data_IF_358424068944
#
_entry.id   IF_358424068944
#
_cell.length_a   1.000
_cell.length_b   1.000
_cell.length_c   1.000
_cell.angle_alpha   90.00
_cell.angle_beta   90.00
_cell.angle_gamma   90.00
#
_symmetry.space_group_name_H-M   'P 1'
#
loop_
_entity.id
_entity.type
_entity.pdbx_description
1 polymer ?
#
# COMPACT_ATOMS: atom_id res chain seq x y z
N UNK A 1 1.24 -28.53 3.62
CA UNK A 1 2.10 -27.98 3.76
C UNK A 1 1.97 -27.14 3.37
N UNK A 2 1.71 -25.51 3.96
CA UNK A 2 2.05 -24.52 3.47
C UNK A 2 3.26 -24.11 2.78
N UNK A 3 3.43 -23.39 1.89
CA UNK A 3 4.95 -22.32 1.27
C UNK A 3 4.91 -21.04 1.62
N UNK A 4 5.75 -20.66 2.06
CA UNK A 4 6.20 -19.13 1.90
C UNK A 4 5.89 -18.22 0.76
N UNK A 5 5.45 -16.95 1.10
CA UNK A 5 4.99 -15.81 -0.03
C UNK A 5 5.93 -15.90 -1.26
N UNK A 6 7.27 -15.91 -0.79
CA UNK A 6 8.05 -15.75 -2.05
C UNK A 6 8.60 -16.84 -2.51
N UNK A 7 7.72 -18.42 -2.55
CA UNK A 7 7.73 -19.60 -2.97
C UNK A 7 6.43 -19.65 -4.05
N UNK A 8 5.73 -18.83 -3.99
CA UNK A 8 4.48 -18.58 -4.96
C UNK A 8 5.04 -17.53 -6.19
N UNK A 9 4.58 -17.60 -7.24
CA UNK A 9 4.34 -17.04 -8.63
C UNK A 9 3.09 -15.99 -8.80
N UNK A 10 3.12 -14.76 -8.43
CA UNK A 10 1.84 -13.79 -9.17
C UNK A 10 0.79 -13.57 -8.06
N UNK A 11 1.05 -13.86 -6.36
CA UNK A 11 0.23 -13.51 -5.58
C UNK A 11 0.29 -12.10 -5.14
N UNK A 12 -0.87 -11.40 -4.92
CA UNK A 12 -0.80 -10.13 -4.49
C UNK A 12 -2.04 -9.71 -3.59
N UNK A 13 -1.05 -9.34 -2.31
CA UNK A 13 -1.96 -8.84 -1.24
C UNK A 13 -1.83 -7.67 -1.30
N UNK A 14 -2.49 -6.63 -0.30
CA UNK A 14 -2.92 -5.48 -0.52
C UNK A 14 -3.54 -4.98 1.03
N UNK A 15 -3.32 -3.69 1.34
CA UNK A 15 -4.21 -3.04 2.25
C UNK A 15 -3.85 -1.65 2.13
N UNK A 16 -5.11 -1.24 2.12
CA UNK A 16 -5.01 -0.03 0.88
C UNK A 16 -6.28 0.89 1.84
N UNK A 17 -6.00 2.31 1.26
CA UNK A 17 -7.68 2.97 1.21
C UNK A 17 -7.75 3.78 0.43
N UNK A 18 -9.10 4.26 0.05
CA UNK A 18 -9.55 4.79 -1.23
C UNK A 18 -11.00 5.41 -0.78
N UNK A 19 -11.08 6.51 -1.41
CA UNK A 19 -13.02 6.99 -1.67
C UNK A 19 -13.06 6.46 -3.36
N UNK A 20 -13.82 5.63 -3.47
CA UNK A 20 -14.25 5.01 -4.92
C UNK A 20 -14.44 6.06 -5.71
N UNK A 21 -15.33 6.78 -4.87
CA UNK A 21 -16.42 7.59 -6.22
C UNK A 21 -15.71 8.55 -6.68
N UNK A 22 -15.35 8.34 -7.83
CA UNK A 22 -14.42 9.81 -8.97
C UNK A 22 -13.20 9.44 -8.72
N UNK A 23 -12.53 8.02 -8.44
CA UNK A 23 -11.10 7.78 -8.38
C UNK A 23 -10.52 8.14 -9.31
N UNK A 24 -9.05 9.02 -9.26
CA UNK A 24 -8.17 9.17 -7.74
C UNK A 24 -8.59 10.50 -7.96
N UNK A 25 -9.81 11.06 -7.94
CA UNK A 25 -10.03 12.47 -7.73
C UNK A 25 -10.22 12.96 -5.89
N UNK A 26 -9.84 11.69 -5.43
CA UNK A 26 -10.29 12.01 -3.51
C UNK A 26 -9.27 11.14 -2.96
N UNK A 27 -8.42 10.47 -3.88
CA UNK A 27 -6.99 9.84 -3.05
C UNK A 27 -7.38 8.50 -3.18
N UNK A 28 -6.18 7.60 -3.33
CA UNK A 28 -5.88 6.88 -2.96
C UNK A 28 -4.65 6.27 -2.27
N UNK A 29 -4.67 5.60 -1.21
CA UNK A 29 -3.03 4.88 -0.46
C UNK A 29 -3.22 3.49 -0.61
N UNK A 30 -2.51 3.35 -1.06
CA UNK A 30 -1.67 1.85 -1.15
C UNK A 30 -0.43 1.69 0.36
N UNK A 31 -1.22 0.88 1.05
CA UNK A 31 0.02 0.91 2.45
C UNK A 31 0.64 -0.08 2.40
N UNK A 32 0.17 -1.15 2.15
CA UNK A 32 1.05 -2.26 1.72
C UNK A 32 0.49 -2.90 -0.10
N UNK A 33 1.32 -2.87 -1.11
CA UNK A 33 1.23 -4.25 -2.01
C UNK A 33 2.46 -5.07 -1.65
N UNK A 34 1.72 -6.34 -1.74
CA UNK A 34 2.98 -7.32 -1.71
C UNK A 34 3.23 -8.03 -3.33
N UNK A 35 4.21 -8.57 -4.09
CA UNK A 35 4.42 -9.29 -4.98
C UNK A 35 5.20 -10.50 -4.82
N UNK A 36 4.48 -11.74 -5.34
CA UNK A 36 5.34 -12.91 -5.24
C UNK A 36 5.80 -13.49 -6.41
N UNK A 37 7.45 -13.63 -6.47
CA UNK A 37 7.91 -13.68 -7.56
C UNK A 37 8.25 -15.58 -7.88
N UNK A 38 8.12 -16.72 -7.01
CA UNK A 38 8.82 -17.65 -7.22
C UNK A 38 10.24 -18.03 -6.10
N UNK A 39 11.10 -17.25 -6.21
CA UNK A 39 11.83 -17.15 -5.40
C UNK A 39 12.19 -15.82 -4.64
N UNK A 40 11.43 -14.58 -4.63
CA UNK A 40 11.61 -13.64 -4.18
C UNK A 40 10.51 -12.78 -4.21
N UNK A 41 10.46 -11.79 -2.88
CA UNK A 41 9.03 -11.13 -3.18
C UNK A 41 9.50 -9.56 -3.16
N UNK A 42 8.48 -8.89 -2.87
CA UNK A 42 8.67 -7.03 -3.43
C UNK A 42 7.30 -6.73 -2.16
N UNK A 43 7.59 -5.96 -1.06
CA UNK A 43 6.47 -4.92 -0.97
C UNK A 43 6.49 -3.71 -1.24
N UNK A 44 6.06 -3.25 -1.77
CA UNK A 44 5.48 -1.62 -1.61
C UNK A 44 4.28 -0.56 -1.20
N UNK A 45 4.31 1.12 -0.78
CA UNK A 45 3.43 1.65 -0.94
C UNK A 45 3.33 2.43 -2.08
N UNK A 46 2.45 3.16 -2.11
CA UNK A 46 2.17 4.21 -3.33
C UNK A 46 1.03 4.98 -2.91
N UNK A 47 0.70 6.08 -3.48
CA UNK A 47 -0.26 7.13 -3.31
C UNK A 47 -0.93 7.42 -4.65
N UNK A 48 -2.36 7.82 -5.00
CA UNK A 48 -2.99 8.11 -6.55
C UNK A 48 -3.56 9.40 -5.94
N UNK A 49 -3.89 10.10 -6.70
CA UNK A 49 -4.12 11.29 -6.64
C UNK A 49 -4.73 12.16 -8.55
N UNK A 50 -5.26 12.68 -9.07
CA UNK A 50 -5.74 13.43 -9.71
C UNK A 50 -6.64 14.46 -9.90
N UNK A 51 -6.93 15.42 -10.67
CA UNK A 51 -7.76 16.43 -11.10
C UNK A 51 -8.94 15.63 -11.66
N UNK A 52 -8.82 14.64 -12.19
CA UNK A 52 -9.50 14.36 -13.21
C UNK A 52 -10.54 12.74 -13.20
N UNK A 53 -11.03 12.34 -13.30
CA UNK A 53 -11.65 11.07 -12.82
C UNK A 53 -11.26 10.06 -14.00
N UNK A 54 -10.98 9.02 -13.25
CA UNK A 54 -10.16 7.85 -13.91
C UNK A 54 -8.68 8.12 -14.47
N UNK A 55 -7.86 9.15 -14.24
CA UNK A 55 -6.46 9.94 -14.34
C UNK A 55 -5.69 10.35 -13.16
N UNK A 56 -4.68 9.71 -12.69
CA UNK A 56 -3.86 9.81 -11.87
C UNK A 56 -3.09 10.93 -12.42
N UNK A 57 -2.71 11.66 -11.99
CA UNK A 57 -1.58 13.15 -12.37
C UNK A 57 -0.56 13.22 -11.57
N UNK A 58 -0.43 12.03 -10.81
CA UNK A 58 0.83 11.52 -10.08
C UNK A 58 1.40 10.73 -10.77
N UNK A 59 3.39 11.07 -11.15
CA UNK A 59 4.79 10.19 -11.45
C UNK A 59 4.56 9.02 -10.52
N UNK A 60 4.12 7.91 -11.37
CA UNK A 60 4.35 6.50 -10.08
C UNK A 60 5.93 6.53 -10.11
N UNK A 61 6.46 7.04 -10.83
CA UNK A 61 8.05 6.69 -10.36
C UNK A 61 8.42 7.64 -9.21
N UNK A 62 7.46 8.58 -8.62
CA UNK A 62 7.75 9.58 -7.99
C UNK A 62 7.06 9.18 -6.32
N UNK A 63 6.20 8.21 -6.36
CA UNK A 63 5.02 7.75 -5.41
C UNK A 63 5.26 6.36 -5.63
N UNK A 64 5.36 5.32 -6.24
CA UNK A 64 5.63 4.02 -5.60
C UNK A 64 6.82 4.05 -4.49
N UNK A 65 6.76 3.27 -3.66
CA UNK A 65 8.05 2.94 -2.86
C UNK A 65 8.68 1.62 -2.33
N UNK A 66 9.39 1.19 -2.82
CA UNK A 66 9.70 0.32 -2.45
C UNK A 66 10.55 -0.38 -0.66
N UNK A 67 9.74 -1.33 0.46
CA UNK A 67 10.73 -1.54 1.29
C UNK A 67 10.46 -2.84 1.94
N UNK A 68 11.42 -3.05 2.61
CA UNK A 68 11.31 -4.67 3.28
C UNK A 68 10.25 -4.67 4.57
N UNK A 69 9.66 -5.72 4.60
CA UNK A 69 9.19 -5.97 6.20
C UNK A 69 10.67 -6.59 7.09
N UNK A 70 10.68 -5.78 8.02
CA UNK A 70 12.38 -5.98 8.41
C UNK A 70 12.41 -7.46 8.84
N UNK A 71 13.79 -7.98 8.71
CA UNK A 71 14.18 -9.17 8.85
C UNK A 71 14.87 -9.72 7.37
N UNK A 72 15.61 -11.10 7.77
CA UNK A 72 15.67 -11.94 6.35
C UNK A 72 14.49 -12.76 6.03
N UNK A 73 13.64 -12.60 6.19
CA UNK A 73 12.15 -13.46 6.16
C UNK A 73 11.03 -12.04 6.39
N UNK A 74 9.85 -12.91 5.02
CA UNK A 74 8.58 -12.05 5.18
C UNK A 74 8.28 -12.88 6.23
N UNK A 75 8.49 -14.20 6.46
CA UNK A 75 7.15 -15.15 7.45
C UNK A 75 7.12 -14.90 8.75
N UNK A 76 5.95 -14.48 8.93
CA UNK A 76 5.56 -14.19 10.69
C UNK A 76 4.38 -12.91 10.67
N UNK A 77 3.93 -12.35 11.72
CA UNK A 77 3.39 -11.56 11.66
C UNK A 77 4.29 -10.20 11.63
N UNK A 78 3.86 -9.60 10.90
CA UNK A 78 4.09 -7.99 10.85
C UNK A 78 3.35 -7.05 11.15
N UNK A 79 3.64 -5.85 11.47
CA UNK A 79 2.55 -4.83 12.15
C UNK A 79 2.47 -3.75 11.10
N UNK A 80 1.59 -3.45 10.11
CA UNK A 80 1.81 -2.42 8.92
C UNK A 80 1.04 -1.12 9.49
N UNK A 81 1.43 -0.21 9.56
CA UNK A 81 0.45 1.19 9.93
C UNK A 81 0.79 2.65 9.20
N UNK A 82 -0.14 2.96 8.93
CA UNK A 82 -0.13 4.31 7.92
C UNK A 82 -1.05 5.44 9.53
N UNK A 83 -0.19 6.76 9.09
CA UNK A 83 -0.71 7.60 9.56
C UNK A 83 -1.14 9.18 8.52
N UNK A 84 -1.99 9.39 8.92
CA UNK A 84 -2.82 10.27 8.39
C UNK A 84 -2.53 11.72 9.27
N UNK A 85 -1.76 12.36 8.76
CA UNK A 85 -1.27 13.57 9.85
C UNK A 85 -1.44 14.73 9.68
N UNK A 86 -2.41 15.99 10.06
CA UNK A 86 -2.54 17.28 9.81
C UNK A 86 -1.81 18.12 11.22
N UNK A 87 -0.85 18.78 10.94
CA UNK A 87 0.25 19.52 11.55
C UNK A 87 -0.09 20.87 11.05
N UNK A 88 -0.77 21.52 11.82
CA UNK A 88 -1.67 23.22 11.65
C UNK A 88 -1.61 23.42 10.33
N UNK A 89 -2.70 22.51 9.83
CA UNK A 89 -3.00 22.31 8.15
C UNK A 89 -1.83 21.89 6.86
N UNK A 90 -0.89 21.54 7.22
CA UNK A 90 -0.47 20.93 6.71
C UNK A 90 -0.61 19.09 6.64
N UNK A 91 -0.91 18.57 5.91
CA UNK A 91 -1.35 17.57 5.64
C UNK A 91 -0.38 16.34 4.94
N UNK A 92 -0.02 14.95 5.66
CA UNK A 92 1.14 14.41 5.57
C UNK A 92 0.13 12.86 6.02
N UNK A 93 0.67 12.11 4.85
CA UNK A 93 0.99 10.36 5.12
C UNK A 93 2.08 9.75 5.11
N UNK A 94 2.38 8.94 6.51
CA UNK A 94 3.51 8.25 6.74
C UNK A 94 3.04 6.79 6.80
N UNK A 95 4.19 6.21 6.56
CA UNK A 95 3.47 4.31 6.32
C UNK A 95 4.63 4.02 7.38
N UNK A 96 4.33 3.21 8.15
CA UNK A 96 5.49 2.51 9.18
C UNK A 96 5.02 0.51 8.71
N UNK A 97 5.98 0.20 9.08
CA UNK A 97 6.28 -1.36 9.34
C UNK A 97 7.24 -1.76 10.41
N UNK A 98 6.60 -2.35 11.28
CA UNK A 98 7.28 -2.67 12.67
C UNK A 98 7.55 -1.36 13.61
N UNK A 99 6.63 -0.98 13.51
CA UNK A 99 6.95 0.94 14.01
C UNK A 99 7.92 1.42 13.71
N UNK A 100 8.90 1.07 12.71
CA UNK A 100 9.63 1.84 11.82
C UNK A 100 8.87 2.46 10.92
N UNK A 101 9.78 4.00 10.84
CA UNK A 101 8.98 4.40 9.50
C UNK A 101 9.52 4.31 8.59
N UNK A 102 9.25 3.98 7.12
CA UNK A 102 9.53 3.71 6.01
C UNK A 102 9.43 4.84 4.85
N UNK A 103 8.00 5.23 4.89
CA UNK A 103 7.76 6.45 3.80
C UNK A 103 7.05 7.91 4.21
N UNK A 104 7.18 8.84 3.99
CA UNK A 104 6.63 9.79 3.69
C UNK A 104 5.92 10.59 2.06
N UNK A 105 4.53 10.55 2.12
CA UNK A 105 3.78 11.70 1.03
C UNK A 105 3.41 12.42 1.56
N UNK A 106 4.03 13.57 0.70
CA UNK A 106 4.12 14.89 0.74
C UNK A 106 3.34 15.88 -0.38
N UNK A 107 3.83 17.32 -0.57
CA UNK A 107 3.83 18.33 -1.77
C UNK A 107 5.44 17.79 -2.33
N UNK A 108 6.52 17.08 -1.40
CA UNK A 108 8.04 17.08 -2.03
C UNK A 108 8.24 15.45 -2.53
N UNK A 109 7.12 15.12 -1.94
CA UNK A 109 6.84 13.40 -2.97
C UNK A 109 6.70 13.49 -4.39
N UNK A 110 5.42 14.41 -4.86
CA UNK A 110 4.93 14.82 -5.92
C UNK A 110 4.36 16.52 -5.92
N UNK A 111 4.52 17.54 -6.85
CA UNK A 111 4.08 19.02 -6.91
C UNK A 111 2.63 18.47 -7.29
N UNK A 112 1.85 17.60 -7.89
CA UNK A 112 0.79 17.54 -8.45
C UNK A 112 -0.26 17.00 -6.53
N UNK A 113 0.44 16.71 -5.70
CA UNK A 113 -0.07 15.61 -4.86
C UNK A 113 -0.83 17.00 -4.15
N UNK A 114 -2.11 16.68 -3.91
CA UNK A 114 -3.05 17.64 -2.83
C UNK A 114 -3.83 16.55 -1.56
N UNK A 115 -3.07 16.38 -0.89
CA UNK A 115 -3.77 15.80 0.37
C UNK A 115 -5.15 16.28 0.98
N UNK A 116 -5.24 17.53 0.74
CA UNK A 116 -6.25 18.66 1.25
C UNK A 116 -7.54 18.43 0.41
N UNK A 117 -7.16 17.55 -0.75
CA UNK A 117 -8.73 16.97 -1.55
C UNK A 117 -8.87 16.11 -1.25
N UNK A 118 -8.16 14.97 -0.07
CA UNK A 118 -8.48 13.57 0.11
C UNK A 118 -9.64 13.98 1.11
N UNK A 119 -10.33 12.74 0.70
CA UNK A 119 -11.60 12.88 1.63
C UNK A 119 -12.14 11.18 2.61
N UNK A 120 -12.84 11.33 3.72
CA UNK A 120 -12.89 9.83 4.34
C UNK A 120 -13.17 8.62 3.71
N UNK A 121 -11.82 7.66 3.54
CA UNK A 121 -11.92 6.85 3.04
C UNK A 121 -12.08 5.58 3.31
N UNK A 122 -13.01 4.55 2.50
CA UNK A 122 -12.66 3.29 3.11
C UNK A 122 -11.18 2.73 3.45
N UNK A 123 -11.34 1.32 3.93
CA UNK A 123 -10.30 0.51 4.61
C UNK A 123 -10.27 -1.39 3.71
N UNK A 124 -9.63 -1.20 2.83
CA UNK A 124 -9.29 -2.53 1.82
C UNK A 124 -8.22 -3.52 2.46
N UNK A 125 -8.55 -4.52 2.45
CA UNK A 125 -7.90 -5.79 2.10
C UNK A 125 -8.36 -6.61 1.15
N UNK A 126 -7.65 -7.00 0.29
CA UNK A 126 -7.65 -8.17 -0.58
C UNK A 126 -6.23 -9.26 -0.64
N UNK A 127 -6.63 -10.17 -1.73
CA UNK A 127 -5.85 -10.79 -2.03
C UNK A 127 -5.66 -11.56 -3.93
N UNK A 128 -5.25 -10.29 -4.52
CA UNK A 128 -5.57 -10.88 -5.68
C UNK A 128 -4.46 -11.52 -6.16
N UNK A 129 -4.68 -12.14 -7.89
CA UNK A 129 -3.90 -13.29 -8.32
C UNK A 129 -3.47 -12.53 -9.91
N UNK A 130 -2.28 -12.23 -10.08
CA UNK A 130 -1.88 -11.87 -11.53
C UNK A 130 -2.21 -10.52 -11.54
N UNK A 131 -2.19 -10.14 -12.78
CA UNK A 131 -2.45 -9.02 -13.57
C UNK A 131 -2.50 -8.66 -14.72
N UNK A 132 -3.37 -7.37 -15.55
CA UNK A 132 -3.24 -7.05 -16.53
C UNK A 132 -2.37 -6.72 -17.62
N UNK A 133 -1.39 -6.14 -16.89
CA UNK A 133 -0.23 -5.51 -17.43
C UNK A 133 1.32 -6.51 -17.26
N UNK A 134 2.39 -5.69 -16.80
CA UNK A 134 4.10 -6.40 -17.00
C UNK A 134 4.51 -6.51 -15.42
N UNK A 135 3.13 -6.26 -14.63
CA UNK A 135 3.73 -6.86 -13.01
C UNK A 135 4.02 -8.50 -12.93
N UNK A 136 3.53 -9.55 -13.60
CA UNK A 136 3.45 -10.92 -13.51
C UNK A 136 3.79 -11.35 -15.10
N UNK A 137 4.43 -12.35 -15.36
CA UNK A 137 4.03 -12.99 -15.72
C UNK A 137 2.79 -14.32 -15.68
N UNK A 138 1.87 -13.76 -16.35
CA UNK A 138 0.33 -14.67 -16.19
C UNK A 138 0.83 -16.10 -16.78
N UNK A 139 1.22 -16.43 -17.20
CA UNK A 139 1.64 -17.96 -17.36
C UNK A 139 2.70 -18.81 -16.43
N UNK A 140 3.25 -18.08 -15.28
CA UNK A 140 3.82 -18.57 -14.79
C UNK A 140 3.29 -18.58 -13.13
N UNK A 141 1.96 -18.42 -12.72
CA UNK A 141 0.72 -17.92 -12.02
C UNK A 141 0.77 -20.02 -11.27
N UNK A 142 1.34 -19.78 -9.71
CA UNK A 142 0.69 -21.34 -9.24
C UNK A 142 -0.16 -21.10 -7.82
N UNK A 143 -0.82 -19.89 -7.74
CA UNK A 143 -1.32 -19.84 -6.61
C UNK A 143 -2.75 -20.52 -6.55
N UNK A 144 -3.05 -21.50 -7.19
CA UNK A 144 -4.27 -21.96 -7.97
C UNK A 144 -5.01 -22.76 -7.24
N UNK A 145 -4.84 -23.51 -5.73
CA UNK A 145 -5.57 -24.29 -4.88
C UNK A 145 -6.07 -23.54 -3.19
N UNK A 146 -5.46 -22.88 -2.73
CA UNK A 146 -5.71 -21.91 -1.72
C UNK A 146 -4.18 -21.27 -1.31
N UNK A 147 -4.33 -19.74 -1.29
CA UNK A 147 -3.65 -19.07 -0.64
C UNK A 147 -4.88 -17.90 0.64
N UNK A 148 -3.55 -17.83 1.75
CA UNK A 148 -4.34 -17.40 2.86
C UNK A 148 -3.31 -16.05 2.87
N UNK A 149 -4.71 -14.53 2.70
CA UNK A 149 -3.25 -13.90 3.57
C UNK A 149 -4.49 -13.73 4.65
N UNK A 150 -4.00 -13.85 5.67
CA UNK A 150 -4.57 -13.38 7.47
C UNK A 150 -4.03 -12.24 8.19
N UNK A 151 -4.87 -11.80 8.51
CA UNK A 151 -5.12 -10.29 9.15
C UNK A 151 -5.87 -10.35 10.82
N UNK A 152 -4.67 -10.66 11.67
CA UNK A 152 -5.46 -10.86 12.90
C UNK A 152 -6.40 -9.74 13.84
N UNK A 153 -5.85 -8.42 13.71
CA UNK A 153 -6.46 -7.03 13.72
C UNK A 153 -6.41 -6.18 13.01
N UNK A 154 -7.01 -4.82 13.33
CA UNK A 154 -7.13 -3.58 12.44
C UNK A 154 -7.53 -2.66 13.98
N UNK A 155 -6.50 -1.77 13.95
CA UNK A 155 -7.19 -0.87 14.45
C UNK A 155 -7.33 0.54 13.68
N UNK A 156 -8.13 1.57 14.30
CA UNK A 156 -8.21 2.93 13.99
C UNK A 156 -8.56 3.85 14.74
N UNK A 157 -7.57 4.60 15.21
CA UNK A 157 -7.79 5.48 16.23
C UNK A 157 -7.22 7.09 15.97
N UNK A 158 -8.19 7.90 16.40
CA UNK A 158 -7.59 9.53 15.94
C UNK A 158 -7.18 9.64 17.20
N UNK A 159 -5.87 10.94 17.12
CA UNK A 159 -5.10 11.55 18.12
C UNK A 159 -4.47 12.75 17.74
N UNK A 160 -4.44 13.83 18.99
CA UNK A 160 -3.84 15.15 18.68
C UNK A 160 -2.85 14.71 18.42
N UNK A 161 -1.95 15.80 17.96
CA UNK A 161 -0.80 15.66 17.24
C UNK A 161 0.10 16.87 18.49
N UNK A 162 0.11 16.25 19.56
CA UNK A 162 0.59 16.71 20.80
C UNK A 162 2.17 16.48 21.10
N UNK A 163 3.50 17.33 20.42
CA UNK A 163 4.85 17.49 20.75
C UNK A 163 4.92 15.78 20.65
N UNK A 164 5.53 15.31 20.21
CA UNK A 164 6.46 14.05 20.34
C UNK A 164 8.09 14.84 19.64
#
# INVERSE_FOLDING_TARGET
RFVNFDQTYGLWPAFWTVDEDGWPTKGEIDIMEGYSYGNSEKFTSNIFYGTTVGVSSLSHDNTVYEYNLEGDSTDGWHTIEMRWMNDSGTRSIHIFVNNQHVKTYNKETDLNLELQNFTPHNIIFNLNVGHDGEIFNNNLIDGFTKAYYFIDWVEVSKRDIKNQ
#
